data_IF_502409061396
#
_entry.id   IF_502409061396
#
_cell.length_a   1.000
_cell.length_b   1.000
_cell.length_c   1.000
_cell.angle_alpha   90.00
_cell.angle_beta   90.00
_cell.angle_gamma   90.00
#
_symmetry.space_group_name_H-M   'P 1'
#
loop_
_entity.id
_entity.type
_entity.pdbx_description
1 polymer ?
#
# COMPACT_ATOMS: atom_id res chain seq x y z
N UNK A 1 -15.80 -2.39 20.23
CA UNK A 1 -15.08 -3.70 19.78
C UNK A 1 -13.43 -3.26 19.69
N UNK A 2 -13.10 -2.38 19.59
CA UNK A 2 -12.06 -2.01 18.84
C UNK A 2 -11.73 -0.16 18.97
N UNK A 3 -10.71 0.38 19.12
CA UNK A 3 -10.42 1.73 19.45
C UNK A 3 -8.54 2.02 19.10
N UNK A 4 -8.59 2.51 18.50
CA UNK A 4 -7.23 2.78 18.22
C UNK A 4 -7.06 5.03 17.54
N UNK A 5 -6.03 5.32 18.84
CA UNK A 5 -6.19 6.87 18.79
C UNK A 5 -4.88 7.31 18.71
N UNK A 6 -4.57 8.28 17.97
CA UNK A 6 -3.37 8.56 17.85
C UNK A 6 -3.89 10.60 18.18
N UNK A 7 -3.84 10.70 19.80
CA UNK A 7 -4.32 11.79 20.57
C UNK A 7 -3.83 13.68 19.63
N UNK A 8 -4.78 13.83 19.30
CA UNK A 8 -4.93 15.20 18.31
C UNK A 8 -4.93 15.20 16.92
N UNK A 9 -4.94 13.72 16.62
CA UNK A 9 -5.07 13.40 14.94
C UNK A 9 -5.84 13.02 14.61
N UNK A 10 -6.43 11.66 14.82
CA UNK A 10 -7.15 10.88 14.22
C UNK A 10 -7.36 9.52 15.44
N UNK A 11 -8.91 9.44 15.50
CA UNK A 11 -8.92 7.99 16.20
C UNK A 11 -10.01 6.87 15.32
N UNK A 12 -9.66 5.81 14.83
CA UNK A 12 -10.32 4.61 14.49
C UNK A 12 -11.44 3.82 15.29
N UNK A 13 -12.31 3.50 15.42
CA UNK A 13 -13.03 2.81 16.09
C UNK A 13 -14.27 1.97 15.83
N UNK A 14 -13.98 1.16 15.91
CA UNK A 14 -14.74 -0.73 15.24
C UNK A 14 -16.26 -0.61 16.30
N UNK A 15 -17.14 -0.73 15.79
CA UNK A 15 -18.35 -0.42 16.74
C UNK A 15 -18.98 -1.83 15.84
N UNK A 16 -19.98 -2.67 16.65
CA UNK A 16 -21.02 -3.66 16.77
C UNK A 16 -22.29 -3.31 17.26
N UNK A 17 -23.73 -3.79 16.69
CA UNK A 17 -24.31 -3.96 17.55
C UNK A 17 -25.22 -5.45 17.65
N UNK A 18 -25.80 -5.76 18.89
CA UNK A 18 -26.50 -6.66 19.18
C UNK A 18 -27.74 -7.23 19.10
N UNK A 19 -28.65 -6.06 18.39
CA UNK A 19 -29.72 -5.88 17.88
C UNK A 19 -29.39 -5.77 16.60
N UNK A 20 -29.84 -6.78 15.02
CA UNK A 20 -29.51 -6.62 13.44
C UNK A 20 -30.33 -5.30 12.81
N UNK A 21 -31.16 -4.78 13.99
CA UNK A 21 -32.37 -4.03 13.25
C UNK A 21 -31.95 -2.45 13.72
N UNK A 22 -30.36 -2.02 14.53
CA UNK A 22 -29.65 -1.56 14.29
C UNK A 22 -28.25 -1.05 13.77
N UNK A 23 -28.55 0.07 12.73
CA UNK A 23 -27.15 0.61 12.03
C UNK A 23 -26.55 1.09 13.40
N UNK A 24 -25.29 0.34 13.92
CA UNK A 24 -24.11 1.15 14.35
C UNK A 24 -23.69 2.38 14.41
N UNK A 25 -23.03 2.25 12.92
CA UNK A 25 -22.22 3.35 12.71
C UNK A 25 -23.05 4.33 12.57
N UNK A 26 -24.40 4.34 12.27
CA UNK A 26 -25.62 5.67 12.66
C UNK A 26 -25.87 6.20 13.22
N UNK A 27 -26.24 4.99 14.25
CA UNK A 27 -26.63 5.17 15.72
C UNK A 27 -25.18 6.30 16.71
N UNK A 28 -24.33 5.84 16.48
CA UNK A 28 -23.13 6.51 16.76
C UNK A 28 -22.62 7.94 16.05
N UNK A 29 -23.11 8.07 14.47
CA UNK A 29 -22.69 9.65 14.07
C UNK A 29 -23.58 10.66 14.01
N UNK A 30 -25.13 10.16 14.25
CA UNK A 30 -26.22 10.55 14.19
C UNK A 30 -26.97 10.96 13.44
N UNK A 31 -28.04 12.03 13.21
CA UNK A 31 -28.02 12.65 12.36
C UNK A 31 -27.53 13.62 11.52
N UNK A 32 -27.25 13.92 10.46
CA UNK A 32 -26.26 14.44 9.83
C UNK A 32 -24.88 14.74 10.88
N UNK A 33 -24.37 13.62 11.62
CA UNK A 33 -22.90 14.04 12.33
C UNK A 33 -23.62 14.82 13.43
N UNK A 34 -24.54 15.20 14.25
CA UNK A 34 -24.86 16.13 15.52
C UNK A 34 -24.03 15.17 16.64
N UNK A 35 -24.00 13.91 16.79
CA UNK A 35 -23.87 13.06 17.55
C UNK A 35 -22.06 13.05 17.59
N UNK A 36 -21.46 12.66 16.45
CA UNK A 36 -19.84 12.73 16.37
C UNK A 36 -19.18 13.53 16.49
N UNK A 37 -20.16 14.86 16.05
CA UNK A 37 -19.33 16.22 15.62
C UNK A 37 -19.61 17.16 17.60
N UNK A 38 -19.89 16.17 17.78
CA UNK A 38 -20.11 17.27 19.64
C UNK A 38 -18.45 16.51 19.85
N UNK A 39 -18.50 14.95 20.25
CA UNK A 39 -17.39 14.51 20.49
C UNK A 39 -16.05 15.30 19.58
N UNK A 40 -15.90 15.10 18.38
CA UNK A 40 -15.35 15.58 17.89
C UNK A 40 -14.67 17.42 18.58
N UNK A 41 -15.68 17.91 18.77
CA UNK A 41 -15.35 19.10 19.42
C UNK A 41 -14.79 18.99 21.06
N UNK A 42 -14.75 18.03 21.48
CA UNK A 42 -14.81 17.94 22.79
C UNK A 42 -13.21 17.95 22.96
N UNK A 43 -12.32 16.76 21.62
CA UNK A 43 -11.24 16.04 21.53
C UNK A 43 -10.38 17.48 20.55
N UNK A 44 -10.61 18.80 20.23
CA UNK A 44 -10.34 19.71 19.93
C UNK A 44 -9.86 19.52 18.28
N UNK A 45 -10.90 19.44 17.41
CA UNK A 45 -11.05 18.89 16.08
C UNK A 45 -10.41 17.40 15.62
N UNK A 46 -10.47 16.47 16.60
CA UNK A 46 -9.56 14.88 16.33
C UNK A 46 -10.91 14.21 15.38
N UNK A 47 -9.98 14.07 14.51
CA UNK A 47 -10.47 13.24 13.44
C UNK A 47 -11.17 12.05 13.80
N UNK A 48 -12.37 11.53 13.66
CA UNK A 48 -13.06 10.09 14.15
C UNK A 48 -13.32 9.24 13.10
N UNK A 49 -12.72 8.53 13.17
CA UNK A 49 -13.55 7.02 12.18
C UNK A 49 -14.18 6.23 12.49
N UNK A 50 -15.43 6.14 12.19
CA UNK A 50 -16.30 4.85 13.03
C UNK A 50 -16.38 4.13 11.63
N UNK A 51 -15.93 2.63 12.23
CA UNK A 51 -15.94 1.14 11.27
C UNK A 51 -17.27 0.43 11.79
N UNK A 52 -17.56 -0.37 10.83
CA UNK A 52 -18.90 -1.49 11.28
C UNK A 52 -18.11 -2.71 11.09
N UNK A 53 -18.15 -3.13 12.46
CA UNK A 53 -17.64 -4.38 12.88
C UNK A 53 -17.86 -5.41 11.84
N UNK A 54 -17.02 -6.32 11.48
CA UNK A 54 -17.56 -7.69 10.41
C UNK A 54 -16.38 -8.48 10.92
N UNK A 55 -17.27 -9.79 10.91
CA UNK A 55 -15.91 -10.81 10.91
C UNK A 55 -15.32 -11.59 10.13
N UNK A 56 -15.49 -10.64 8.86
CA UNK A 56 -14.61 -11.29 7.75
C UNK A 56 -13.39 -10.30 7.67
N UNK A 57 -11.74 -10.76 7.94
CA UNK A 57 -11.04 -9.81 8.06
C UNK A 57 -11.04 -8.72 7.05
N UNK A 58 -11.38 -9.54 5.11
CA UNK A 58 -10.93 -8.51 4.23
C UNK A 58 -11.55 -7.45 4.52
N UNK A 59 -12.87 -7.42 4.76
CA UNK A 59 -14.14 -6.05 4.92
C UNK A 59 -13.96 -4.95 6.15
N UNK A 60 -13.24 -5.49 6.98
CA UNK A 60 -12.95 -5.12 8.16
C UNK A 60 -11.73 -4.03 8.08
N UNK A 61 -10.49 -5.29 7.47
CA UNK A 61 -9.69 -3.97 6.98
C UNK A 61 -9.68 -3.22 6.16
N UNK A 62 -10.19 -3.63 4.91
CA UNK A 62 -10.67 -2.75 3.84
C UNK A 62 -11.55 -1.17 4.24
N UNK A 63 -12.50 -1.30 5.04
CA UNK A 63 -13.45 -0.34 6.32
C UNK A 63 -12.55 0.33 7.17
N UNK A 64 -11.69 -0.31 7.88
CA UNK A 64 -10.47 0.28 8.47
C UNK A 64 -9.41 1.28 7.65
N UNK A 65 -9.07 1.55 6.54
CA UNK A 65 -8.06 1.88 5.74
C UNK A 65 -9.21 3.38 5.08
N UNK A 66 -10.64 3.26 5.24
CA UNK A 66 -11.11 4.66 4.98
C UNK A 66 -10.37 5.62 5.69
N UNK A 67 -10.54 7.08 4.76
CA UNK A 67 -11.09 7.10 3.10
C UNK A 67 -10.47 5.94 2.30
N UNK A 68 -9.32 6.42 2.12
CA UNK A 68 -8.88 5.57 1.26
C UNK A 68 -9.75 4.03 0.80
N UNK A 69 -9.81 3.18 -0.45
CA UNK A 69 -10.12 1.93 -0.77
C UNK A 69 -9.05 1.38 -1.50
N UNK A 70 -8.53 -0.03 -0.99
CA UNK A 70 -8.01 -0.37 -1.24
C UNK A 70 -8.47 -1.32 -2.90
N UNK A 71 -7.65 -1.52 -3.67
CA UNK A 71 -7.80 -2.06 -5.34
C UNK A 71 -7.56 -4.38 -4.43
N UNK A 72 -6.78 -4.53 -4.25
CA UNK A 72 -6.36 -5.83 -3.18
C UNK A 72 -6.32 -5.99 -2.21
N UNK A 73 -6.46 -6.84 -1.22
CA UNK A 73 -5.94 -7.38 0.13
C UNK A 73 -5.38 -8.86 0.00
N UNK A 74 -4.38 -8.76 0.49
CA UNK A 74 -3.74 -10.37 0.38
C UNK A 74 -3.47 -10.49 1.73
N UNK A 75 -3.77 -11.21 2.33
CA UNK A 75 -4.14 -11.55 3.86
C UNK A 75 -3.75 -12.72 4.38
N UNK A 76 -2.38 -12.97 5.32
CA UNK A 76 -2.86 -14.45 5.82
C UNK A 76 -2.92 -14.21 7.26
N UNK A 77 -3.77 -14.79 7.78
CA UNK A 77 -4.86 -14.41 8.78
C UNK A 77 -3.97 -15.53 9.82
N UNK A 78 -3.30 -16.06 9.21
CA UNK A 78 -2.01 -17.23 10.74
C UNK A 78 -1.23 -16.38 11.31
N UNK A 79 -0.21 -15.09 10.42
CA UNK A 79 0.50 -14.23 10.80
C UNK A 79 -0.40 -13.06 11.36
N UNK A 80 -1.73 -12.72 11.13
CA UNK A 80 -2.37 -11.53 10.96
C UNK A 80 -1.21 -10.37 10.57
N UNK A 81 -1.31 -10.66 8.97
CA UNK A 81 -0.78 -9.70 8.22
C UNK A 81 -1.43 -9.46 6.83
N UNK A 82 -1.49 -8.61 6.12
CA UNK A 82 -2.26 -7.91 5.12
C UNK A 82 -1.34 -6.74 4.35
N UNK A 83 -1.06 -7.50 2.99
CA UNK A 83 -0.83 -6.47 2.24
C UNK A 83 -1.60 -5.28 1.29
N UNK A 84 -2.21 -4.45 1.73
CA UNK A 84 -3.08 -3.78 0.80
C UNK A 84 -2.75 -2.49 -0.30
N UNK A 85 -3.18 -3.11 -1.60
CA UNK A 85 -2.81 -2.52 -2.69
C UNK A 85 -4.10 -1.18 -3.24
N UNK A 86 -3.47 -0.02 -3.63
CA UNK A 86 -4.58 1.13 -4.14
C UNK A 86 -3.71 1.79 -5.13
N UNK A 87 -4.52 2.12 -6.06
CA UNK A 87 -3.98 3.10 -6.84
C UNK A 87 -3.58 4.25 -6.26
N UNK A 88 -2.32 4.45 -6.87
CA UNK A 88 -0.96 5.04 -6.64
C UNK A 88 -1.38 6.38 -6.34
N UNK A 89 -2.37 7.17 -7.10
CA UNK A 89 -2.94 8.73 -6.41
C UNK A 89 -3.75 8.27 -4.78
N UNK A 90 -4.15 7.63 -4.93
CA UNK A 90 -4.72 6.78 -3.23
C UNK A 90 -3.76 6.54 -2.16
N UNK A 91 -2.56 6.28 -2.46
CA UNK A 91 -1.68 5.62 -1.50
C UNK A 91 -1.48 6.51 -0.61
N UNK A 92 -1.12 7.95 -1.13
CA UNK A 92 -1.00 9.10 0.18
C UNK A 92 -2.16 9.02 0.78
N UNK A 93 -3.33 8.72 0.96
CA UNK A 93 -4.59 8.86 1.61
C UNK A 93 -4.61 7.47 2.38
N UNK A 94 -4.35 6.83 1.84
CA UNK A 94 -4.08 5.14 2.53
C UNK A 94 -3.19 5.61 3.89
N UNK A 95 -1.88 5.67 3.15
CA UNK A 95 -0.77 6.04 4.76
C UNK A 95 -0.92 7.11 5.62
N UNK A 96 -1.61 7.80 4.82
CA UNK A 96 -1.92 9.25 5.48
C UNK A 96 -0.73 10.00 5.94
N UNK A 97 -1.01 10.99 6.86
CA UNK A 97 0.14 11.90 7.45
C UNK A 97 1.16 11.01 8.67
N UNK A 98 1.94 10.95 8.19
CA UNK A 98 2.96 10.39 9.10
C UNK A 98 2.85 8.85 9.00
N UNK A 99 1.92 8.20 8.47
CA UNK A 99 1.46 7.08 8.40
C UNK A 99 0.45 6.98 9.50
N UNK A 100 -0.64 7.74 10.11
CA UNK A 100 -1.47 7.54 11.00
C UNK A 100 -2.35 6.93 10.63
N UNK A 101 -2.85 6.76 9.61
CA UNK A 101 -4.29 6.10 9.07
C UNK A 101 -3.94 4.95 8.59
N UNK A 102 -2.82 4.07 8.61
CA UNK A 102 -2.83 3.16 7.95
C UNK A 102 -2.19 2.26 9.50
N UNK A 103 -1.34 3.09 9.97
CA UNK A 103 -0.88 2.49 11.27
C UNK A 103 -2.02 2.46 12.65
N UNK A 104 -3.53 3.15 12.18
CA UNK A 104 -4.09 3.20 13.52
C UNK A 104 -5.16 2.18 12.58
N UNK A 105 -5.08 1.70 11.38
CA UNK A 105 -5.90 0.82 10.80
C UNK A 105 -5.11 -0.44 11.48
N UNK A 106 -4.22 -0.63 11.13
CA UNK A 106 -3.08 -1.91 11.53
C UNK A 106 -3.45 -2.25 13.30
N UNK A 107 -3.56 -0.95 13.94
CA UNK A 107 -3.95 -1.41 15.39
C UNK A 107 -5.48 -1.86 15.73
N UNK A 108 -6.42 -1.34 15.37
CA UNK A 108 -8.09 -1.53 15.12
C UNK A 108 -8.06 -2.83 15.16
N UNK A 109 -7.69 -3.15 13.71
CA UNK A 109 -7.75 -4.92 13.08
C UNK A 109 -6.87 -5.65 13.79
N UNK A 110 -6.21 -5.53 14.25
CA UNK A 110 -5.10 -6.29 15.34
C UNK A 110 -4.23 -7.16 13.96
N UNK A 111 -4.45 -6.43 12.44
CA UNK A 111 -3.33 -6.91 11.64
C UNK A 111 -2.24 -6.27 11.50
N UNK A 112 -0.95 -6.60 11.02
CA UNK A 112 0.19 -5.64 11.07
C UNK A 112 -0.43 -5.42 8.87
N UNK A 113 -0.45 -4.03 8.28
CA UNK A 113 -0.95 -3.99 7.24
C UNK A 113 -0.04 -2.88 6.81
N UNK A 114 0.56 -3.59 5.22
CA UNK A 114 1.48 -2.85 4.29
C UNK A 114 0.85 -2.41 3.56
N UNK A 115 1.23 -1.23 3.37
CA UNK A 115 0.25 -0.05 1.96
C UNK A 115 1.57 0.18 0.94
N UNK A 116 0.70 -0.86 -0.52
CA UNK A 116 1.65 -0.13 -1.62
C UNK A 116 0.61 0.19 -2.35
N UNK A 117 1.59 1.05 -3.41
CA UNK A 117 0.39 1.55 -4.94
C UNK A 117 0.95 0.24 -6.14
N UNK A 118 -0.19 0.20 -6.76
CA UNK A 118 0.18 -1.00 -7.34
C UNK A 118 0.80 -0.81 -8.35
N UNK A 119 1.29 0.54 -9.17
CA UNK A 119 3.14 0.50 -9.99
C UNK A 119 4.12 -0.28 -9.04
N UNK A 120 4.56 0.50 -7.88
CA UNK A 120 5.12 -0.54 -6.79
C UNK A 120 5.07 -1.68 -6.30
N UNK A 121 3.80 -2.08 -6.38
CA UNK A 121 3.58 -3.40 -6.68
C UNK A 121 3.96 -4.52 -7.26
N UNK A 122 3.25 -4.20 -8.52
CA UNK A 122 3.21 -4.49 -9.81
C UNK A 122 4.58 -4.88 -10.29
N UNK A 123 5.61 -3.96 -10.18
CA UNK A 123 7.37 -4.01 -10.47
C UNK A 123 7.82 -5.07 -8.96
N UNK A 124 7.51 -4.81 -8.10
CA UNK A 124 7.72 -5.80 -6.90
C UNK A 124 7.88 -7.41 -7.65
N UNK A 125 7.21 -7.55 -7.72
CA UNK A 125 6.22 -9.17 -8.14
C UNK A 125 7.04 -9.32 -9.73
N UNK A 126 7.14 -8.43 -10.52
CA UNK A 126 7.92 -8.58 -11.95
C UNK A 126 9.77 -8.71 -11.57
N UNK A 127 9.95 -8.02 -10.67
CA UNK A 127 11.23 -8.27 -10.01
C UNK A 127 11.68 -9.51 -9.62
N UNK A 128 10.47 -10.16 -8.72
CA UNK A 128 10.75 -11.73 -7.98
C UNK A 128 10.41 -12.87 -9.50
N UNK A 129 9.91 -12.42 -9.99
CA UNK A 129 9.35 -13.67 -11.34
C UNK A 129 10.50 -13.53 -11.98
N UNK A 130 11.64 -12.62 -12.22
CA UNK A 130 12.85 -12.83 -13.05
C UNK A 130 13.59 -13.78 -12.54
N UNK A 131 13.40 -14.84 -13.96
CA UNK A 131 14.61 -15.45 -14.12
C UNK A 131 15.80 -15.45 -13.66
N UNK A 132 16.66 -16.25 -13.09
CA UNK A 132 18.62 -15.61 -12.24
C UNK A 132 19.15 -16.01 -13.53
N UNK A 133 18.68 -16.50 -14.67
CA UNK A 133 19.73 -16.95 -15.98
C UNK A 133 19.76 -15.29 -17.09
N UNK A 134 18.78 -14.36 -16.62
CA UNK A 134 18.90 -13.40 -17.30
C UNK A 134 19.25 -12.12 -16.71
N UNK A 135 19.52 -12.38 -15.27
CA UNK A 135 20.34 -11.48 -14.15
C UNK A 135 21.47 -10.96 -14.82
N UNK A 136 21.92 -9.69 -15.09
CA UNK A 136 23.03 -9.13 -15.46
C UNK A 136 24.12 -9.58 -14.33
N UNK A 137 25.50 -10.01 -14.89
CA UNK A 137 26.52 -10.64 -14.02
C UNK A 137 26.33 -12.07 -12.99
N UNK A 138 25.27 -12.66 -13.10
CA UNK A 138 24.58 -13.69 -12.61
C UNK A 138 25.42 -15.05 -12.53
N UNK A 139 26.33 -15.81 -11.76
CA UNK A 139 27.02 -16.80 -11.69
C UNK A 139 26.95 -17.95 -12.80
N UNK A 140 27.15 -17.87 -13.91
CA UNK A 140 26.81 -19.16 -14.74
C UNK A 140 26.92 -20.20 -14.44
N UNK A 141 28.02 -20.73 -13.40
CA UNK A 141 28.33 -21.74 -13.16
C UNK A 141 26.94 -22.67 -12.19
N UNK A 142 26.66 -21.50 -11.54
CA UNK A 142 25.53 -21.61 -10.43
C UNK A 142 23.71 -22.04 -10.99
N UNK A 143 23.73 -21.43 -12.09
CA UNK A 143 22.31 -21.56 -13.04
C UNK A 143 21.78 -23.16 -12.91
N UNK A 144 22.50 -24.00 -14.14
CA UNK A 144 22.39 -25.49 -14.04
C UNK A 144 21.98 -26.07 -12.06
N UNK A 145 22.34 -25.89 -11.56
CA UNK A 145 22.71 -26.61 -9.99
C UNK A 145 21.17 -25.72 -9.10
N UNK A 146 20.68 -24.60 -9.53
CA UNK A 146 20.07 -23.96 -8.98
C UNK A 146 18.34 -24.68 -10.01
N UNK A 147 18.90 -24.74 -11.00
CA UNK A 147 17.57 -25.22 -11.95
C UNK A 147 17.19 -26.69 -11.84
N UNK A 148 18.35 -27.53 -11.68
CA UNK A 148 18.31 -29.25 -10.70
C UNK A 148 17.39 -29.30 -9.92
N UNK A 149 17.23 -28.25 -8.84
CA UNK A 149 16.84 -27.73 -7.47
C UNK A 149 15.35 -27.07 -7.70
N UNK A 150 14.56 -27.18 -8.95
CA UNK A 150 13.44 -26.15 -9.13
C UNK A 150 13.92 -24.68 -8.76
N UNK A 151 14.53 -24.07 -8.51
CA UNK A 151 15.25 -22.38 -8.13
C UNK A 151 15.22 -22.35 -9.28
N UNK A 152 14.44 -21.43 -10.08
CA UNK A 152 14.60 -20.45 -11.43
C UNK A 152 14.28 -19.08 -11.19
N UNK A 153 13.80 -18.76 -10.52
CA UNK A 153 13.59 -17.13 -9.99
C UNK A 153 14.06 -16.63 -8.82
N UNK A 154 14.32 -15.49 -8.63
CA UNK A 154 14.92 -14.69 -7.76
C UNK A 154 13.70 -15.52 -6.84
N UNK A 155 12.38 -14.85 -6.15
CA UNK A 155 11.50 -15.70 -5.64
C UNK A 155 11.80 -16.62 -5.09
N UNK A 156 11.76 -18.07 -6.16
CA UNK A 156 12.50 -19.38 -5.55
C UNK A 156 13.75 -19.23 -4.61
N UNK A 157 14.51 -18.38 -5.13
CA UNK A 157 16.31 -18.36 -4.41
C UNK A 157 15.45 -17.62 -3.07
N UNK A 158 14.83 -16.21 -2.82
CA UNK A 158 15.07 -15.64 -1.80
C UNK A 158 14.02 -16.77 -0.41
N UNK A 159 12.90 -17.85 -0.87
CA UNK A 159 12.13 -18.79 -0.07
C UNK A 159 12.93 -20.01 0.26
N UNK A 160 14.35 -19.94 -0.41
CA UNK A 160 15.17 -21.00 0.01
C UNK A 160 15.84 -20.77 1.29
N UNK A 161 16.04 -21.97 2.03
CA UNK A 161 17.00 -21.83 2.97
C UNK A 161 18.35 -21.88 2.86
N UNK A 162 19.32 -20.80 3.27
CA UNK A 162 20.44 -20.53 2.95
C UNK A 162 21.01 -22.13 2.95
N UNK A 163 21.34 -22.83 4.42
CA UNK A 163 21.21 -23.99 4.45
C UNK A 163 21.26 -24.79 3.42
N UNK A 164 20.14 -24.96 2.83
CA UNK A 164 20.43 -25.70 1.61
C UNK A 164 20.60 -25.38 0.54
N UNK A 165 20.79 -23.85 -0.07
CA UNK A 165 21.56 -23.93 -1.10
C UNK A 165 23.17 -23.87 -0.62
N UNK A 166 23.65 -23.85 0.23
CA UNK A 166 24.90 -24.49 0.36
C UNK A 166 25.34 -26.85 0.11
N UNK A 167 24.24 -27.13 0.31
CA UNK A 167 24.03 -28.09 0.08
C UNK A 167 24.16 -28.81 -1.45
N UNK A 168 23.30 -27.67 -1.98
CA UNK A 168 23.66 -28.21 -3.54
C UNK A 168 24.94 -28.39 -4.11
N UNK A 169 24.96 -29.32 -4.78
CA UNK A 169 26.44 -29.75 -5.81
C UNK A 169 26.81 -28.38 -6.13
N UNK A 170 27.63 -28.03 -6.06
CA UNK A 170 28.14 -26.55 -7.17
C UNK A 170 28.16 -25.69 -6.42
N UNK A 171 27.08 -25.38 -5.55
CA UNK A 171 27.00 -23.37 -4.62
C UNK A 171 27.82 -23.65 -3.46
N UNK A 172 28.51 -22.64 -3.62
CA UNK A 172 29.64 -22.47 -2.18
C UNK A 172 29.29 -21.19 -1.54
N UNK A 173 29.61 -21.34 -0.67
CA UNK A 173 29.16 -19.78 0.25
C UNK A 173 29.41 -18.33 -0.41
N UNK A 174 30.30 -18.46 -0.96
CA UNK A 174 31.41 -17.53 -2.02
C UNK A 174 30.70 -17.23 -3.46
N UNK A 175 29.89 -18.18 -4.14
CA UNK A 175 28.69 -18.47 -5.18
C UNK A 175 27.44 -17.29 -4.53
N UNK A 176 27.20 -17.79 -3.39
CA UNK A 176 26.19 -17.44 -2.79
C UNK A 176 26.28 -15.59 -2.59
N UNK A 177 26.98 -15.59 -2.06
CA UNK A 177 28.07 -14.14 -1.96
C UNK A 177 26.98 -13.43 -3.25
N UNK A 178 27.77 -14.10 -4.53
CA UNK A 178 27.90 -13.37 -6.38
C UNK A 178 26.47 -13.45 -6.62
N UNK A 179 25.46 -14.18 -5.86
CA UNK A 179 24.30 -14.87 -6.28
C UNK A 179 23.25 -13.33 -5.68
N UNK A 180 23.53 -13.19 -4.55
CA UNK A 180 23.30 -12.31 -4.04
C UNK A 180 23.58 -10.72 -4.18
N UNK A 181 24.88 -10.57 -4.25
CA UNK A 181 25.14 -8.83 -4.79
C UNK A 181 24.55 -8.80 -6.48
N UNK A 182 24.65 -9.75 -7.33
CA UNK A 182 23.99 -9.56 -8.73
C UNK A 182 22.64 -9.20 -8.47
N UNK A 183 21.78 -9.93 -7.55
CA UNK A 183 20.31 -9.82 -6.96
C UNK A 183 20.05 -8.16 -7.07
N UNK A 184 20.83 -7.86 -5.77
CA UNK A 184 21.29 -6.18 -5.28
C UNK A 184 21.41 -5.56 -6.05
N UNK A 185 22.16 -5.58 -6.92
CA UNK A 185 22.73 -4.64 -8.11
C UNK A 185 21.39 -4.48 -9.36
N UNK A 186 21.08 -5.80 -9.25
CA UNK A 186 19.43 -5.64 -10.43
C UNK A 186 18.46 -4.76 -9.95
N UNK A 187 17.92 -4.95 -8.67
CA UNK A 187 17.20 -4.83 -7.70
C UNK A 187 17.55 -2.80 -7.52
N UNK A 188 18.34 -2.57 -7.51
CA UNK A 188 19.34 -1.06 -7.35
C UNK A 188 19.23 -0.37 -8.72
N UNK A 189 19.35 -1.12 -10.10
CA UNK A 189 19.32 -0.69 -11.45
C UNK A 189 17.70 -0.24 -11.48
N UNK A 190 16.54 -0.66 -11.37
CA UNK A 190 15.22 -1.23 -11.52
C UNK A 190 14.71 0.11 -10.49
N UNK A 191 15.16 0.58 -9.29
CA UNK A 191 15.01 1.93 -8.48
C UNK A 191 15.39 3.23 -9.05
N UNK A 192 16.55 2.75 -9.99
CA UNK A 192 17.31 3.89 -10.26
C UNK A 192 16.68 4.63 -11.66
N UNK A 193 16.31 3.64 -12.60
CA UNK A 193 15.43 3.59 -13.66
C UNK A 193 13.91 4.32 -13.85
N UNK A 194 13.36 3.70 -12.42
CA UNK A 194 11.76 4.61 -11.65
C UNK A 194 11.95 5.76 -11.43
N UNK A 195 12.85 6.01 -10.64
CA UNK A 195 13.28 7.51 -10.05
C UNK A 195 13.31 8.67 -10.93
N UNK A 196 14.23 8.29 -12.13
CA UNK A 196 14.10 9.27 -13.55
C UNK A 196 12.81 9.46 -14.41
N UNK A 197 12.08 7.87 -14.20
CA UNK A 197 11.02 8.48 -14.77
C UNK A 197 9.84 9.22 -14.04
N UNK A 198 9.66 8.86 -13.10
CA UNK A 198 9.13 10.05 -12.10
C UNK A 198 9.33 11.78 -12.19
N UNK A 199 10.72 11.83 -12.00
CA UNK A 199 11.48 13.43 -12.31
C UNK A 199 11.03 13.72 -13.67
N UNK A 200 10.76 13.25 -14.96
CA UNK A 200 10.56 13.84 -16.04
C UNK A 200 9.21 14.01 -16.08
N UNK A 201 8.19 12.87 -15.84
CA UNK A 201 6.81 13.39 -15.47
C UNK A 201 6.61 14.56 -14.66
N UNK A 202 7.15 14.97 -13.62
CA UNK A 202 7.25 16.08 -12.66
C UNK A 202 7.17 17.70 -13.56
N UNK A 203 8.31 17.30 -14.39
CA UNK A 203 8.65 18.79 -15.12
C UNK A 203 8.04 19.23 -16.65
N UNK A 204 6.93 18.16 -17.21
CA UNK A 204 6.24 18.35 -18.01
C UNK A 204 4.63 18.80 -17.31
N UNK A 205 4.55 20.74 -16.93
CA UNK A 205 3.85 21.37 -16.60
C UNK A 205 3.03 21.19 -17.88
N UNK A 206 1.53 21.63 -17.81
CA UNK A 206 0.83 22.17 -19.18
C UNK A 206 0.95 23.88 -19.54
N UNK A 207 1.49 23.93 -20.71
CA UNK A 207 1.98 25.62 -20.78
C UNK A 207 0.28 26.04 -21.21
N UNK A 208 -0.59 26.35 -20.54
CA UNK A 208 -1.73 27.41 -20.79
C UNK A 208 -1.11 28.20 -21.59
N UNK A 209 -1.82 28.77 -22.92
CA UNK A 209 -1.51 29.37 -23.56
C UNK A 209 -2.25 30.58 -22.76
N UNK A 210 -2.21 31.66 -22.82
CA UNK A 210 -2.75 33.06 -22.65
C UNK A 210 -3.59 33.47 -23.33
N UNK A 211 -3.62 33.05 -24.00
CA UNK A 211 -4.78 33.70 -25.32
C UNK A 211 -6.07 33.88 -25.29
N UNK A 212 -6.78 32.93 -24.55
CA UNK A 212 -8.40 32.79 -24.72
C UNK A 212 -9.06 33.18 -23.39
N UNK A 213 -8.24 34.41 -22.69
CA UNK A 213 -9.44 35.00 -21.86
C UNK A 213 -9.87 36.56 -22.19
N UNK A 214 -9.80 36.84 -23.85
CA UNK A 214 -9.90 37.80 -24.19
C UNK A 214 -11.86 37.72 -24.72
N UNK A 215 -12.65 36.48 -24.79
CA UNK A 215 -14.01 36.63 -25.31
C UNK A 215 -15.14 36.54 -24.44
N UNK A 216 -14.70 36.94 -22.58
CA UNK A 216 -16.03 36.86 -22.50
C UNK A 216 -16.60 37.85 -21.75
N UNK A 217 -16.26 39.26 -21.69
CA UNK A 217 -17.11 40.78 -21.35
C UNK A 217 -17.37 41.23 -22.04
N UNK A 218 -18.53 40.49 -23.02
CA UNK A 218 -19.49 41.45 -23.47
C UNK A 218 -20.71 41.01 -23.61
N UNK A 219 -21.43 40.04 -22.87
CA UNK A 219 -22.95 40.16 -23.07
C UNK A 219 -23.50 39.87 -21.43
N UNK A 220 -23.85 40.93 -20.87
CA UNK A 220 -24.64 41.25 -19.98
C UNK A 220 -24.96 42.69 -19.56
N UNK A 221 -25.08 43.48 -20.39
CA UNK A 221 -26.34 44.67 -20.56
C UNK A 221 -27.34 44.63 -21.59
N UNK A 222 -28.70 44.08 -21.26
CA UNK A 222 -29.77 44.98 -21.85
C UNK A 222 -31.01 44.14 -21.51
N UNK A 223 -32.11 44.75 -20.61
CA UNK A 223 -33.11 44.93 -20.47
C UNK A 223 -34.09 44.33 -18.75
N UNK A 224 -34.06 45.59 -18.48
CA UNK A 224 -35.37 46.07 -17.15
C UNK A 224 -35.90 45.05 -16.14
#
# INVERSE_FOLDING_TARGET
EGIARQPGERAKIIVKSNDRRIDPVGACVGMRGSRIQAIVRELNNEKIDIVNYTEQSEILISRALSPAKPLNLYIDDDRNYCIAIFEDDELEMAIGRRGVNVNLASKVTGYKIDAFGKEEYDRKQAEQETLLSDLDNFPKRSIKPLEENDINTISDLMNSDEEKLVEIKGITEKSLEKIYDSIQSFIEKNQESSDEVAVEEENEEPSVNKDDIDSIEDSEKVEV
#
